data_IF_115618139260
#
_entry.id   IF_115618139260
#
_cell.length_a   1.000
_cell.length_b   1.000
_cell.length_c   1.000
_cell.angle_alpha   90.00
_cell.angle_beta   90.00
_cell.angle_gamma   90.00
#
_symmetry.space_group_name_H-M   'P 1'
#
loop_
_entity.id
_entity.type
_entity.pdbx_description
1 polymer ?
#
# COMPACT_ATOMS: atom_id res chain seq x y z
N UNK A 1 -10.14 -27.89 -16.17
CA UNK A 1 -9.07 -27.53 -15.19
C UNK A 1 -9.33 -26.01 -15.13
N UNK A 2 -9.93 -25.12 -14.44
CA UNK A 2 -10.20 -24.05 -14.71
C UNK A 2 -9.04 -22.93 -14.42
N UNK A 3 -8.11 -22.96 -14.78
CA UNK A 3 -6.54 -21.71 -14.93
C UNK A 3 -6.87 -21.03 -14.34
N UNK A 4 -7.91 -20.29 -14.69
CA UNK A 4 -8.42 -18.60 -13.85
C UNK A 4 -8.06 -18.85 -12.57
N UNK A 5 -9.10 -19.07 -11.86
CA UNK A 5 -8.46 -19.74 -10.38
C UNK A 5 -7.40 -20.04 -9.66
N UNK A 6 -6.32 -20.68 -10.41
CA UNK A 6 -5.05 -21.26 -9.89
C UNK A 6 -4.49 -19.72 -9.94
N UNK A 7 -3.92 -18.79 -10.70
CA UNK A 7 -4.08 -17.57 -10.61
C UNK A 7 -3.89 -16.50 -9.85
N UNK A 8 -5.59 -16.56 -9.70
CA UNK A 8 -6.08 -15.43 -8.68
C UNK A 8 -5.57 -15.79 -7.32
N UNK A 9 -5.84 -17.12 -6.74
CA UNK A 9 -5.11 -17.84 -5.28
C UNK A 9 -3.80 -17.56 -5.63
N UNK A 10 -3.00 -17.49 -6.36
CA UNK A 10 -1.55 -16.75 -6.11
C UNK A 10 -1.40 -15.36 -5.97
N UNK A 11 -2.26 -14.83 -6.46
CA UNK A 11 -1.96 -13.08 -6.61
C UNK A 11 -2.65 -12.79 -5.32
N UNK A 12 -3.78 -13.00 -4.75
CA UNK A 12 -4.28 -12.89 -3.14
C UNK A 12 -2.95 -13.48 -2.13
N UNK A 13 -2.70 -14.70 -2.43
CA UNK A 13 -2.04 -15.11 -1.29
C UNK A 13 -0.58 -14.00 -1.44
N UNK A 14 0.20 -13.63 -2.57
CA UNK A 14 1.05 -12.88 -2.44
C UNK A 14 0.77 -11.56 -1.74
N UNK A 15 -0.35 -10.91 -2.49
CA UNK A 15 -1.07 -9.69 -1.47
C UNK A 15 -1.28 -9.61 0.07
N UNK A 16 -2.04 -10.75 0.56
CA UNK A 16 -2.32 -10.48 2.01
C UNK A 16 -0.86 -11.37 2.92
N UNK A 17 0.30 -11.72 2.03
CA UNK A 17 1.86 -11.93 2.59
C UNK A 17 2.62 -10.15 2.72
N UNK A 18 2.32 -9.80 1.86
CA UNK A 18 2.63 -8.59 1.74
C UNK A 18 2.18 -7.43 2.63
N UNK A 19 1.05 -7.43 2.70
CA UNK A 19 -0.01 -6.53 3.92
C UNK A 19 0.26 -7.19 5.28
N UNK A 20 0.50 -8.66 5.34
CA UNK A 20 1.19 -8.73 6.83
C UNK A 20 2.84 -8.40 6.97
N UNK A 21 3.24 -8.63 5.99
CA UNK A 21 4.70 -7.91 5.99
C UNK A 21 4.77 -6.21 6.93
N UNK A 22 3.83 -5.56 6.05
CA UNK A 22 3.97 -4.45 6.12
C UNK A 22 3.11 -4.24 7.44
N UNK A 23 2.14 -4.81 8.16
CA UNK A 23 1.57 -4.57 9.52
C UNK A 23 2.80 -4.85 10.10
N UNK A 24 3.54 -5.51 10.16
CA UNK A 24 4.68 -6.47 11.00
C UNK A 24 5.57 -5.06 11.17
N UNK A 25 5.86 -4.26 10.21
CA UNK A 25 6.25 -3.53 10.12
C UNK A 25 6.06 -1.71 10.40
N UNK A 26 4.82 -1.64 10.66
CA UNK A 26 3.75 -0.81 11.05
C UNK A 26 3.85 0.14 9.46
N UNK A 27 4.36 -0.17 8.17
CA UNK A 27 4.14 0.28 7.66
C UNK A 27 3.04 0.64 6.60
N UNK A 28 2.53 1.62 5.72
CA UNK A 28 1.15 1.52 4.92
C UNK A 28 2.01 0.84 3.71
N UNK A 29 0.75 -0.23 3.15
CA UNK A 29 0.99 -1.19 2.25
C UNK A 29 1.15 -0.34 0.98
N UNK A 30 0.68 0.85 0.94
CA UNK A 30 0.51 1.57 -0.59
C UNK A 30 1.78 2.53 -1.14
N UNK A 31 2.15 3.32 0.00
CA UNK A 31 3.24 4.08 0.16
C UNK A 31 4.37 3.34 0.61
N UNK A 32 4.36 2.16 1.42
CA UNK A 32 5.77 1.65 1.67
C UNK A 32 6.54 1.92 2.82
N UNK A 33 5.32 2.99 4.04
CA UNK A 33 6.21 3.75 4.62
C UNK A 33 6.23 5.41 4.26
N UNK A 34 6.42 5.50 3.07
CA UNK A 34 7.16 6.90 2.06
C UNK A 34 6.51 7.83 2.98
N UNK A 35 4.85 7.65 2.84
CA UNK A 35 3.66 9.03 3.37
C UNK A 35 3.65 9.87 2.06
N UNK A 36 5.37 10.03 1.48
CA UNK A 36 4.92 10.93 0.41
C UNK A 36 5.84 10.30 -0.51
N UNK A 37 5.28 10.50 -2.21
CA UNK A 37 6.41 9.93 -3.22
C UNK A 37 6.76 11.12 -3.33
N UNK A 38 8.05 11.58 -3.52
CA UNK A 38 8.66 12.80 -4.61
C UNK A 38 8.72 12.21 -5.77
N UNK A 39 8.22 11.99 -6.84
CA UNK A 39 8.41 11.93 -8.55
C UNK A 39 9.77 12.50 -8.68
N UNK A 40 10.60 11.57 -9.13
CA UNK A 40 12.32 11.59 -9.72
C UNK A 40 12.19 12.44 -10.75
N UNK A 41 10.89 13.07 -11.44
CA UNK A 41 11.12 14.43 -12.60
C UNK A 41 11.30 15.40 -12.34
N UNK A 42 12.18 16.03 -12.81
CA UNK A 42 12.82 17.18 -12.16
C UNK A 42 12.06 18.45 -12.88
N UNK A 43 10.60 18.24 -13.60
CA UNK A 43 9.39 19.01 -13.47
C UNK A 43 8.12 19.12 -12.64
N UNK A 44 8.52 18.14 -11.68
CA UNK A 44 7.10 18.05 -10.78
C UNK A 44 7.90 18.35 -9.51
N UNK A 45 7.55 19.27 -9.07
CA UNK A 45 8.15 20.44 -8.48
C UNK A 45 6.98 20.13 -6.83
N UNK A 46 6.28 19.10 -6.87
CA UNK A 46 5.08 18.73 -5.85
C UNK A 46 5.56 17.16 -5.51
N UNK A 47 5.55 17.11 -4.05
CA UNK A 47 5.58 15.88 -3.71
C UNK A 47 3.61 15.24 -3.71
N UNK A 48 4.04 14.14 -3.81
CA UNK A 48 2.58 13.42 -4.17
C UNK A 48 2.05 12.89 -2.36
N UNK A 49 1.36 13.12 -1.92
CA UNK A 49 0.93 12.82 -0.66
C UNK A 49 0.20 11.66 -0.83
N UNK A 50 0.15 10.70 -0.15
CA UNK A 50 -0.43 9.09 0.17
C UNK A 50 -1.75 9.40 1.01
N UNK A 51 -2.78 9.74 -0.18
CA UNK A 51 -3.90 9.77 0.61
C UNK A 51 -4.23 8.37 1.56
N UNK A 52 -3.51 6.99 1.21
CA UNK A 52 -4.38 5.77 1.81
C UNK A 52 -3.77 6.02 3.54
N UNK A 53 -2.81 6.73 3.43
CA UNK A 53 -2.52 7.07 5.04
C UNK A 53 -2.39 8.58 5.57
N UNK A 54 -2.82 8.99 5.03
CA UNK A 54 -3.16 10.72 5.14
C UNK A 54 -1.70 11.20 5.39
N UNK A 55 -0.39 10.78 4.75
CA UNK A 55 0.81 11.27 4.34
C UNK A 55 1.82 10.76 5.92
N UNK A 56 1.40 10.29 6.73
CA UNK A 56 2.14 8.89 7.60
C UNK A 56 2.60 8.50 7.85
N UNK A 57 2.33 7.42 6.61
CA UNK A 57 3.50 6.13 6.39
C UNK A 57 3.18 5.26 7.25
N UNK A 58 1.87 5.27 7.86
CA UNK A 58 1.71 4.19 9.13
C UNK A 58 0.75 3.27 8.56
N UNK A 59 0.99 2.23 8.66
CA UNK A 59 -0.24 0.45 8.72
C UNK A 59 -1.44 1.18 9.31
N UNK A 60 -1.38 1.55 10.68
CA UNK A 60 -2.60 2.16 11.24
C UNK A 60 -3.04 3.01 10.48
N UNK A 61 -2.83 4.16 10.36
CA UNK A 61 -3.37 5.56 9.99
C UNK A 61 -3.84 5.09 8.32
N UNK A 62 -3.27 3.57 7.42
CA UNK A 62 -3.75 3.14 6.75
C UNK A 62 -4.79 2.17 6.81
N UNK A 63 -4.80 1.72 8.08
CA UNK A 63 -5.85 0.61 8.30
C UNK A 63 -7.50 1.37 8.39
N UNK A 64 -6.92 2.86 9.09
CA UNK A 64 -8.50 3.66 9.87
C UNK A 64 -8.63 4.31 8.93
N UNK A 65 -8.33 4.32 7.61
CA UNK A 65 -8.40 5.16 5.80
C UNK A 65 -9.49 4.35 5.34
N UNK A 66 -8.87 2.42 5.35
CA UNK A 66 -9.65 1.78 4.57
C UNK A 66 -11.08 1.21 5.53
N UNK A 67 -11.36 1.56 6.93
CA UNK A 67 -12.41 1.28 7.15
C UNK A 67 -13.58 2.04 7.52
N UNK A 68 -13.02 3.29 6.75
CA UNK A 68 -14.03 4.61 7.33
C UNK A 68 -15.10 4.38 5.63
N UNK A 69 -15.02 3.02 5.01
CA UNK A 69 -16.46 3.08 4.48
C UNK A 69 -17.98 2.31 4.42
#
# INVERSE_FOLDING_TARGET
>A
MNFKSLISNMINKRKNNFREKMKTQNKCPECRGHGFIIPSSMYITSSLECHACNSTGSYIDWEKGNNED
#
